data_IF_193096217724
#
_entry.id   IF_193096217724
#
_cell.length_a   1.000
_cell.length_b   1.000
_cell.length_c   1.000
_cell.angle_alpha   90.00
_cell.angle_beta   90.00
_cell.angle_gamma   90.00
#
_symmetry.space_group_name_H-M   'P 1'
#
loop_
_entity.id
_entity.type
_entity.pdbx_description
1 polymer ?
#
# COMPACT_ATOMS: atom_id res chain seq x y z
N UNK A 1 48.40 6.50 36.40
CA UNK A 1 47.51 7.46 35.95
C UNK A 1 46.39 8.08 36.92
N UNK A 2 46.81 9.53 37.16
CA UNK A 2 45.98 9.93 37.85
C UNK A 2 44.17 10.22 37.90
N UNK A 3 43.05 9.81 38.66
CA UNK A 3 42.03 9.54 38.75
C UNK A 3 41.54 10.80 37.57
N UNK A 4 41.98 11.78 37.68
CA UNK A 4 41.34 13.49 37.08
C UNK A 4 41.65 13.30 35.77
N UNK A 5 43.00 12.59 34.91
CA UNK A 5 43.53 12.66 34.12
C UNK A 5 42.57 11.56 33.21
N UNK A 6 41.98 9.95 33.99
CA UNK A 6 41.30 9.23 33.03
C UNK A 6 40.19 9.93 33.35
N UNK A 7 38.85 10.80 33.70
CA UNK A 7 37.85 11.07 34.02
C UNK A 7 37.57 12.67 32.57
N UNK A 8 38.97 13.25 32.47
CA UNK A 8 38.87 14.30 31.87
C UNK A 8 38.80 13.34 29.96
N UNK A 9 39.95 12.55 30.19
CA UNK A 9 39.72 11.77 28.94
C UNK A 9 38.62 11.12 28.36
N UNK A 10 37.95 10.79 29.75
CA UNK A 10 36.30 10.04 29.19
C UNK A 10 35.37 11.24 28.71
N UNK A 11 35.56 11.95 29.21
CA UNK A 11 34.46 13.31 28.86
C UNK A 11 34.83 13.62 27.85
N UNK A 12 36.11 14.26 27.32
CA UNK A 12 36.78 13.97 26.04
C UNK A 12 36.48 13.35 24.99
N UNK A 13 36.50 12.15 24.84
CA UNK A 13 35.72 10.79 24.12
C UNK A 13 33.82 10.80 24.21
N UNK A 14 33.54 11.45 25.23
CA UNK A 14 31.95 11.28 25.35
C UNK A 14 31.58 12.45 24.07
N UNK A 15 32.13 13.28 24.66
CA UNK A 15 32.19 14.81 23.51
C UNK A 15 32.51 14.56 22.33
N UNK A 16 33.11 13.56 21.76
CA UNK A 16 33.81 13.45 20.26
C UNK A 16 31.91 12.20 19.90
N UNK A 17 31.59 12.00 20.97
CA UNK A 17 30.90 10.94 20.54
C UNK A 17 28.95 11.69 20.63
N UNK A 18 29.14 12.67 20.24
CA UNK A 18 27.91 13.65 20.47
C UNK A 18 27.64 13.59 18.64
N UNK A 19 26.80 12.57 17.78
CA UNK A 19 26.69 12.08 17.07
C UNK A 19 25.57 13.73 16.61
N UNK A 20 26.02 14.84 15.62
CA UNK A 20 25.11 15.96 15.51
C UNK A 20 23.63 15.39 14.78
N UNK A 21 23.01 14.86 15.33
CA UNK A 21 21.66 14.49 14.63
C UNK A 21 20.76 15.62 13.98
N UNK A 22 21.46 15.73 12.67
CA UNK A 22 20.49 16.67 11.69
C UNK A 22 19.30 16.51 11.33
N UNK A 23 18.05 16.47 11.77
CA UNK A 23 16.54 16.62 11.35
C UNK A 23 16.46 17.80 9.97
N UNK A 24 16.34 17.01 8.67
CA UNK A 24 15.55 17.72 8.01
C UNK A 24 14.47 18.08 8.11
N UNK A 25 13.52 19.36 8.61
CA UNK A 25 12.21 20.05 7.68
C UNK A 25 11.73 19.55 6.86
N UNK A 26 10.80 18.56 6.68
CA UNK A 26 10.04 18.31 5.56
C UNK A 26 8.52 18.50 5.65
N UNK A 27 8.32 19.36 4.70
CA UNK A 27 6.84 19.94 3.97
C UNK A 27 6.16 18.85 3.43
N UNK A 28 5.19 18.60 3.91
CA UNK A 28 4.23 17.78 2.45
C UNK A 28 2.64 18.84 2.35
N UNK A 29 2.78 19.21 1.36
CA UNK A 29 1.17 19.37 0.89
C UNK A 29 0.54 18.39 0.54
N UNK A 30 -0.97 18.62 1.26
CA UNK A 30 -1.53 18.06 0.54
C UNK A 30 -2.70 18.58 -0.59
N UNK A 31 -2.16 19.79 -1.19
CA UNK A 31 -3.24 20.46 -2.19
C UNK A 31 -2.07 20.72 -3.60
N UNK A 32 -0.71 21.04 -3.13
CA UNK A 32 0.26 21.00 -4.36
C UNK A 32 0.55 19.53 -4.78
N UNK A 33 0.52 19.49 -5.97
CA UNK A 33 1.17 17.64 -6.52
C UNK A 33 2.63 17.70 -5.87
N UNK A 34 2.70 16.56 -5.37
CA UNK A 34 4.22 16.06 -5.15
C UNK A 34 5.09 15.94 -6.26
N UNK A 35 6.28 16.92 -6.42
CA UNK A 35 7.23 16.13 -7.37
C UNK A 35 8.56 15.57 -6.68
N UNK A 36 9.01 15.24 -8.11
CA UNK A 36 9.75 14.26 -8.08
C UNK A 36 11.25 14.90 -8.10
N UNK A 37 12.07 14.31 -7.71
CA UNK A 37 14.19 15.20 -8.16
C UNK A 37 14.22 16.25 -8.84
N UNK A 38 13.73 15.91 -10.46
CA UNK A 38 13.71 16.39 -11.89
C UNK A 38 12.45 17.01 -11.79
N UNK A 39 11.50 17.14 -11.07
CA UNK A 39 10.72 18.84 -10.70
C UNK A 39 9.47 18.18 -11.59
N UNK A 40 9.23 16.91 -11.50
CA UNK A 40 7.87 16.27 -12.79
C UNK A 40 7.11 15.68 -11.57
N UNK A 41 5.52 15.82 -11.67
CA UNK A 41 4.64 15.61 -10.76
C UNK A 41 4.54 14.25 -10.59
N UNK A 42 4.69 13.26 -9.48
CA UNK A 42 4.84 12.18 -9.35
C UNK A 42 2.92 11.53 -9.74
N UNK A 43 3.47 10.34 -10.70
CA UNK A 43 1.84 9.42 -10.79
C UNK A 43 2.18 8.31 -10.27
N UNK A 44 1.87 8.55 -8.93
CA UNK A 44 1.90 7.40 -7.84
C UNK A 44 1.14 7.68 -7.12
N UNK A 45 -0.13 6.66 -7.52
CA UNK A 45 -1.64 6.64 -6.81
C UNK A 45 -1.59 5.17 -5.87
N UNK A 46 -2.41 4.91 -4.93
CA UNK A 46 -3.09 3.82 -3.99
C UNK A 46 -2.40 2.78 -3.67
N UNK A 47 -1.16 2.78 -3.82
CA UNK A 47 0.07 1.76 -3.50
C UNK A 47 0.40 1.59 -2.15
N UNK A 48 1.48 1.42 -1.83
CA UNK A 48 2.24 1.50 -0.50
C UNK A 48 3.44 1.86 -0.14
N UNK A 49 4.17 2.54 0.72
CA UNK A 49 5.65 3.02 1.36
C UNK A 49 6.04 1.85 1.81
N UNK A 50 7.16 1.16 1.38
CA UNK A 50 7.81 0.33 2.55
C UNK A 50 9.26 0.75 2.89
N UNK A 51 9.59 0.52 3.64
CA UNK A 51 10.95 0.29 4.00
C UNK A 51 11.60 -1.22 4.21
N UNK A 52 12.59 -1.85 3.71
CA UNK A 52 13.12 -3.37 3.72
C UNK A 52 14.07 -3.48 4.92
N UNK A 53 14.35 -2.56 4.78
CA UNK A 53 15.85 -2.40 5.87
C UNK A 53 16.08 -1.11 6.66
N UNK A 54 16.58 -1.09 7.82
CA UNK A 54 16.06 -0.12 8.94
C UNK A 54 17.53 0.92 8.48
N UNK A 55 16.72 2.04 8.43
CA UNK A 55 17.74 3.30 7.41
C UNK A 55 18.10 3.18 5.71
N UNK A 56 17.43 1.95 5.49
CA UNK A 56 17.86 1.84 3.78
C UNK A 56 16.54 2.89 2.96
N UNK A 57 16.54 2.56 1.52
CA UNK A 57 15.69 3.50 0.82
C UNK A 57 14.29 3.18 1.19
N UNK A 58 13.29 4.21 1.50
CA UNK A 58 11.81 3.65 1.13
C UNK A 58 11.43 3.47 -0.46
N UNK A 59 10.48 2.72 -0.51
CA UNK A 59 10.29 2.25 -1.64
C UNK A 59 8.55 2.47 -1.89
N UNK A 60 8.21 3.80 -2.74
CA UNK A 60 7.11 4.01 -2.83
C UNK A 60 6.27 3.05 -4.31
N UNK A 61 5.35 1.81 -4.43
CA UNK A 61 4.85 1.45 -5.24
C UNK A 61 3.26 1.84 -5.78
N UNK A 62 2.62 1.89 -6.43
CA UNK A 62 1.95 2.41 -6.31
C UNK A 62 0.86 2.61 -8.15
N UNK A 63 0.59 2.70 -8.27
CA UNK A 63 -0.23 2.59 -10.02
C UNK A 63 -0.12 4.30 -10.42
N UNK A 64 0.52 4.12 -11.93
CA UNK A 64 0.22 5.32 -12.51
C UNK A 64 -0.86 5.50 -13.44
N UNK A 65 -1.58 6.52 -13.56
CA UNK A 65 -2.76 6.64 -14.56
C UNK A 65 -2.44 7.48 -15.67
N UNK A 66 -0.80 7.88 -15.40
CA UNK A 66 -0.47 8.84 -16.67
C UNK A 66 -1.04 10.28 -16.92
N UNK A 67 -1.49 10.81 -17.62
CA UNK A 67 -1.68 12.21 -17.65
C UNK A 67 -3.07 12.23 -18.19
N UNK A 68 -3.83 11.53 -17.05
CA UNK A 68 -5.74 11.65 -17.01
C UNK A 68 -5.71 12.51 -16.39
N UNK A 69 -6.10 13.47 -17.03
CA UNK A 69 -7.60 15.24 -16.65
C UNK A 69 -9.16 14.14 -15.64
N UNK A 70 -9.06 14.13 -14.66
CA UNK A 70 -9.97 13.82 -14.05
C UNK A 70 -11.37 15.09 -14.66
N UNK A 71 -12.44 14.71 -14.88
CA UNK A 71 -13.42 15.60 -15.32
C UNK A 71 -14.24 16.72 -14.73
N UNK A 72 -13.82 17.90 -14.87
CA UNK A 72 -13.85 19.51 -14.49
C UNK A 72 -14.91 19.72 -13.45
N UNK A 73 -16.21 18.92 -13.95
CA UNK A 73 -17.59 19.35 -12.77
C UNK A 73 -18.34 18.32 -11.98
N UNK A 74 -17.39 17.24 -12.07
CA UNK A 74 -17.97 16.23 -10.94
C UNK A 74 -17.13 15.59 -10.33
N UNK A 75 -15.81 15.24 -10.59
CA UNK A 75 -14.21 15.06 -10.17
C UNK A 75 -14.50 13.58 -10.73
N UNK A 76 -14.15 12.61 -9.86
CA UNK A 76 -14.28 10.90 -10.38
C UNK A 76 -15.77 10.57 -9.53
N UNK A 77 -16.52 11.42 -9.02
CA UNK A 77 -18.39 10.54 -9.14
C UNK A 77 -18.53 10.77 -10.34
N UNK A 78 -19.34 9.56 -10.61
CA UNK A 78 -20.01 9.48 -11.77
C UNK A 78 -20.18 8.26 -12.27
N UNK A 79 -20.77 7.75 -13.70
CA UNK A 79 -20.80 6.76 -14.62
C UNK A 79 -19.05 7.15 -15.51
N UNK A 80 -18.72 6.03 -15.27
CA UNK A 80 -17.43 5.42 -16.19
C UNK A 80 -17.63 4.60 -17.41
N UNK A 81 -17.00 5.21 -18.38
CA UNK A 81 -16.59 3.92 -19.51
C UNK A 81 -15.31 3.67 -19.71
N UNK A 82 -15.31 2.49 -20.47
CA UNK A 82 -13.92 2.10 -20.45
C UNK A 82 -12.90 3.28 -21.46
N UNK A 83 -12.04 3.58 -20.68
CA UNK A 83 -10.78 4.43 -21.38
C UNK A 83 -10.83 5.94 -20.62
N UNK A 84 -12.30 6.17 -20.08
CA UNK A 84 -12.27 7.25 -19.25
C UNK A 84 -10.69 7.32 -17.93
N UNK A 85 -10.70 8.23 -17.38
CA UNK A 85 -9.70 8.51 -16.46
C UNK A 85 -9.72 7.81 -15.60
N UNK A 86 -8.75 7.21 -15.05
CA UNK A 86 -8.83 6.13 -14.03
C UNK A 86 -9.33 4.64 -14.12
N UNK A 87 -10.35 4.69 -15.99
CA UNK A 87 -10.46 3.43 -15.78
C UNK A 87 -10.15 2.91 -17.44
N UNK A 88 -8.61 2.88 -17.49
CA UNK A 88 -7.71 2.51 -18.60
C UNK A 88 -7.16 1.54 -18.30
N UNK A 89 -6.66 0.99 -19.78
CA UNK A 89 -5.83 -0.56 -19.46
C UNK A 89 -4.55 -0.44 -19.13
N UNK A 90 -3.99 0.73 -19.93
CA UNK A 90 -2.68 1.43 -19.46
C UNK A 90 -2.02 1.56 -18.31
N UNK A 91 -2.77 1.32 -17.41
CA UNK A 91 -2.95 1.97 -16.22
C UNK A 91 -0.97 0.69 -15.83
N UNK A 92 0.13 1.73 -15.58
CA UNK A 92 1.80 1.10 -15.00
C UNK A 92 1.82 0.78 -13.70
N UNK A 93 2.70 -0.11 -13.01
CA UNK A 93 2.92 0.21 -11.81
C UNK A 93 4.20 0.36 -11.72
N UNK A 94 4.04 1.19 -10.80
CA UNK A 94 5.40 2.18 -10.92
C UNK A 94 5.59 2.17 -9.73
N UNK A 95 7.56 2.05 -9.24
CA UNK A 95 8.18 2.34 -8.11
C UNK A 95 9.07 4.13 -8.39
N UNK A 96 8.39 4.51 -6.95
CA UNK A 96 9.38 5.48 -6.42
C UNK A 96 10.64 5.28 -5.62
N UNK A 97 11.69 5.49 -5.21
CA UNK A 97 12.56 5.62 -3.71
C UNK A 97 12.96 6.81 -3.20
N UNK A 98 12.79 7.06 -2.10
CA UNK A 98 13.38 8.09 -1.49
C UNK A 98 14.33 7.52 0.10
N UNK A 99 15.40 8.33 -0.17
CA UNK A 99 16.08 8.22 1.47
C UNK A 99 15.78 9.25 2.64
N UNK A 100 14.31 9.97 2.09
CA UNK A 100 14.11 10.59 3.89
C UNK A 100 12.45 10.68 3.29
N UNK A 101 11.71 10.21 2.84
CA UNK A 101 10.59 10.55 2.22
C UNK A 101 9.66 12.02 1.81
N UNK A 102 11.46 12.28 1.19
CA UNK A 102 10.67 13.89 1.00
C UNK A 102 11.66 13.72 -0.52
N UNK A 103 12.62 13.64 -0.81
CA UNK A 103 13.35 13.17 -2.24
C UNK A 103 12.81 12.18 -3.02
N UNK A 104 12.11 12.30 -3.37
CA UNK A 104 11.42 10.98 -4.61
C UNK A 104 12.05 10.58 -5.60
N UNK A 105 12.63 9.52 -6.21
CA UNK A 105 13.32 9.95 -8.00
C UNK A 105 12.56 8.19 -8.17
N UNK A 106 12.18 8.59 -9.66
CA UNK A 106 11.35 7.35 -10.14
C UNK A 106 12.26 6.73 -10.40
N UNK A 107 11.68 5.19 -10.27
CA UNK A 107 12.85 4.31 -11.01
C UNK A 107 12.65 2.99 -12.01
N UNK A 108 11.11 2.69 -12.30
CA UNK A 108 10.71 2.69 -13.19
C UNK A 108 9.31 1.76 -12.98
N UNK A 109 8.41 1.54 -14.38
CA UNK A 109 7.04 0.50 -14.21
C UNK A 109 7.98 -0.82 -14.12
N UNK A 110 7.15 -1.87 -12.54
CA UNK A 110 7.94 -2.86 -12.41
C UNK A 110 6.98 -4.08 -12.79
N UNK A 111 5.75 -3.60 -13.42
CA UNK A 111 5.13 -4.75 -14.10
C UNK A 111 4.44 -4.14 -15.38
N UNK A 112 5.36 -4.03 -16.42
CA UNK A 112 4.83 -3.27 -17.69
C UNK A 112 4.15 -4.27 -18.59
N UNK A 113 2.92 -3.75 -19.56
CA UNK A 113 2.33 -4.67 -20.13
C UNK A 113 2.94 -5.67 -21.07
N UNK A 114 3.78 -5.37 -21.85
CA UNK A 114 4.69 -6.58 -22.80
C UNK A 114 5.49 -7.32 -21.94
N UNK A 115 5.23 -7.50 -20.66
CA UNK A 115 5.74 -8.51 -19.21
C UNK A 115 4.90 -9.76 -18.89
N UNK A 116 3.76 -10.09 -19.57
CA UNK A 116 2.84 -11.00 -19.71
C UNK A 116 2.00 -10.81 -18.58
N UNK A 117 1.54 -9.79 -18.30
CA UNK A 117 0.91 -9.41 -17.43
C UNK A 117 -0.93 -9.37 -17.92
N UNK A 118 -1.52 -9.83 -17.33
CA UNK A 118 -2.93 -10.09 -17.45
C UNK A 118 -4.27 -9.09 -17.68
N UNK A 119 -4.51 -8.47 -18.88
CA UNK A 119 -5.45 -7.84 -19.80
C UNK A 119 -6.19 -7.17 -18.30
N UNK A 120 -6.28 -6.09 -17.59
CA UNK A 120 -7.27 -5.48 -17.36
C UNK A 120 -6.91 -3.72 -16.79
N UNK A 121 -7.74 -3.45 -16.20
CA UNK A 121 -7.22 -2.25 -15.06
C UNK A 121 -6.76 -2.52 -13.96
N UNK A 122 -5.81 -2.12 -13.24
CA UNK A 122 -5.27 -2.08 -12.06
C UNK A 122 -5.58 -0.95 -11.07
N UNK A 123 -5.68 -1.41 -9.83
CA UNK A 123 -5.76 -0.73 -9.05
C UNK A 123 -4.77 -1.08 -7.58
N UNK A 124 -4.59 -0.16 -6.26
CA UNK A 124 -4.15 -0.47 -5.13
C UNK A 124 -2.76 -1.83 -5.31
N UNK A 125 -2.23 -1.37 -6.10
CA UNK A 125 -0.74 -2.51 -5.96
C UNK A 125 -0.32 -2.33 -4.68
N UNK A 126 0.30 -3.43 -4.38
CA UNK A 126 1.04 -3.47 -2.54
C UNK A 126 1.87 -4.19 -2.84
N UNK A 127 3.22 -4.19 -2.38
CA UNK A 127 4.26 -4.92 -2.45
C UNK A 127 4.61 -5.35 -1.14
N UNK A 128 5.01 -6.50 -1.00
CA UNK A 128 5.60 -7.14 0.23
C UNK A 128 6.78 -7.67 0.34
N UNK A 129 7.77 -7.67 1.23
CA UNK A 129 8.59 -8.73 1.00
C UNK A 129 8.55 -10.47 2.29
N UNK A 130 8.52 -11.57 1.69
CA UNK A 130 8.13 -12.46 1.79
C UNK A 130 9.85 -12.94 2.71
N UNK A 131 9.49 -13.11 3.65
CA UNK A 131 11.22 -13.55 4.05
C UNK A 131 11.78 -15.24 4.01
N UNK A 132 10.52 -15.66 3.76
CA UNK A 132 10.72 -17.38 3.49
C UNK A 132 11.04 -17.89 2.07
N UNK A 133 10.13 -16.99 1.56
CA UNK A 133 10.84 -17.30 -0.03
C UNK A 133 11.85 -16.80 -0.07
N UNK A 134 12.32 -15.42 0.10
CA UNK A 134 13.28 -14.45 0.03
C UNK A 134 12.80 -13.88 -1.74
N UNK A 135 11.46 -13.77 -1.42
CA UNK A 135 10.89 -13.05 -3.20
C UNK A 135 10.14 -11.35 -2.14
N UNK A 136 10.37 -10.92 -3.40
CA UNK A 136 8.95 -9.64 -3.15
C UNK A 136 7.72 -9.66 -4.31
N UNK A 137 6.18 -9.57 -3.39
CA UNK A 137 5.43 -10.65 -3.56
C UNK A 137 4.38 -8.63 -3.84
N UNK A 138 4.02 -9.12 -5.51
CA UNK A 138 3.01 -8.11 -5.76
C UNK A 138 1.65 -8.55 -5.83
N UNK A 139 0.73 -8.02 -4.90
CA UNK A 139 -0.35 -7.83 -4.97
C UNK A 139 -1.35 -6.71 -5.86
N UNK A 140 -2.07 -6.98 -6.73
CA UNK A 140 -2.64 -5.77 -7.35
C UNK A 140 -4.29 -6.32 -7.15
N UNK A 141 -5.30 -5.49 -7.36
CA UNK A 141 -7.23 -5.44 -7.75
C UNK A 141 -6.98 -5.27 -8.89
N UNK A 142 -7.03 -6.50 -9.65
CA UNK A 142 -7.33 -6.56 -11.07
C UNK A 142 -9.02 -6.33 -11.54
N UNK A 143 -9.89 -5.11 -12.18
CA UNK A 143 -10.94 -5.34 -13.11
C UNK A 143 -10.90 -5.65 -14.47
N UNK A 144 -11.61 -6.79 -14.39
CA UNK A 144 -11.78 -7.28 -15.98
C UNK A 144 -12.75 -5.94 -17.24
N UNK A 145 -12.20 -5.87 -17.98
CA UNK A 145 -12.31 -4.96 -19.45
C UNK A 145 -13.81 -4.98 -19.83
N UNK A 146 -14.36 -5.77 -20.01
CA UNK A 146 -16.02 -5.37 -19.93
C UNK A 146 -17.19 -6.10 -19.51
N UNK A 147 -17.73 -4.86 -19.31
CA UNK A 147 -18.98 -4.83 -18.29
C UNK A 147 -20.11 -4.04 -19.02
N UNK A 148 -21.12 -4.35 -18.32
CA UNK A 148 -22.20 -4.17 -19.13
C UNK A 148 -22.36 -2.31 -19.88
N UNK A 149 -23.29 -2.21 -20.94
CA UNK A 149 -22.51 -0.98 -21.74
C UNK A 149 -21.81 -0.05 -21.94
N UNK A 150 -20.40 -0.97 -21.94
CA UNK A 150 -19.04 -0.70 -22.18
C UNK A 150 -18.47 -0.51 -20.71
N UNK A 151 -19.14 -0.39 -19.39
CA UNK A 151 -17.95 0.03 -18.60
C UNK A 151 -17.07 -0.99 -17.80
N UNK A 152 -16.37 -0.48 -16.64
CA UNK A 152 -15.49 -1.65 -16.38
C UNK A 152 -16.48 -2.61 -15.19
N UNK A 153 -16.14 -3.95 -15.77
CA UNK A 153 -16.32 -4.91 -15.19
C UNK A 153 -16.34 -5.07 -13.30
N UNK A 154 -16.68 -4.26 -12.54
CA UNK A 154 -16.34 -4.79 -11.09
C UNK A 154 -17.15 -5.72 -10.80
N UNK A 155 -17.65 -6.33 -11.09
CA UNK A 155 -18.61 -6.97 -10.87
C UNK A 155 -17.93 -8.82 -11.06
N UNK A 156 -16.48 -8.54 -12.07
CA UNK A 156 -15.36 -9.61 -12.49
C UNK A 156 -14.13 -8.95 -12.00
N UNK A 157 -14.14 -8.22 -10.39
CA UNK A 157 -12.51 -8.25 -9.90
C UNK A 157 -11.88 -9.08 -9.31
N UNK A 158 -10.66 -9.14 -9.66
CA UNK A 158 -10.02 -10.00 -9.07
C UNK A 158 -8.48 -9.89 -8.39
N UNK A 159 -7.68 -10.68 -7.71
CA UNK A 159 -6.79 -10.36 -7.37
C UNK A 159 -5.45 -11.20 -8.18
N UNK A 160 -4.64 -10.33 -8.77
CA UNK A 160 -3.47 -10.75 -9.70
C UNK A 160 -1.94 -10.77 -8.49
N UNK A 161 -1.14 -11.84 -8.68
CA UNK A 161 -0.04 -11.49 -7.48
C UNK A 161 1.15 -11.87 -9.07
N UNK A 162 1.88 -11.36 -8.07
CA UNK A 162 2.92 -11.66 -9.16
C UNK A 162 4.61 -11.43 -8.05
N UNK A 163 6.01 -12.35 -8.32
CA UNK A 163 6.85 -12.38 -8.00
C UNK A 163 8.34 -11.52 -8.77
N UNK A 164 9.18 -10.92 -7.36
CA UNK A 164 10.54 -10.43 -7.80
C UNK A 164 11.79 -11.13 -6.87
N UNK A 165 12.91 -11.43 -7.30
CA UNK A 165 13.77 -11.14 -7.04
C UNK A 165 14.36 -10.43 -5.94
N UNK A 166 14.24 -8.89 -6.61
CA UNK A 166 14.51 -7.35 -6.22
C UNK A 166 13.45 -6.82 -6.03
N UNK A 167 13.59 -6.12 -5.29
CA UNK A 167 12.43 -4.87 -4.86
C UNK A 167 12.09 -3.76 -5.95
N UNK A 168 12.87 -3.88 -6.79
CA UNK A 168 12.71 -2.93 -8.42
C UNK A 168 12.09 -3.54 -9.55
N UNK A 169 11.64 -5.00 -9.39
CA UNK A 169 11.11 -6.18 -10.58
C UNK A 169 12.35 -5.89 -11.68
N UNK A 170 11.42 -6.80 -12.63
CA UNK A 170 10.35 -6.52 -12.91
C UNK A 170 9.48 -7.87 -12.48
N UNK A 171 8.43 -7.55 -11.93
CA UNK A 171 7.66 -8.42 -11.49
C UNK A 171 6.92 -9.40 -12.60
N UNK A 172 7.40 -11.00 -12.40
CA UNK A 172 6.57 -12.01 -13.38
C UNK A 172 5.01 -12.53 -11.97
N UNK A 173 4.27 -12.61 -13.52
CA UNK A 173 2.69 -13.63 -12.55
C UNK A 173 2.85 -14.63 -12.38
N UNK A 174 2.77 -14.55 -10.72
CA UNK A 174 2.40 -16.57 -10.25
C UNK A 174 0.69 -16.97 -10.48
N UNK A 175 -0.15 -15.69 -10.16
CA UNK A 175 -1.48 -16.35 -10.60
C UNK A 175 -1.76 -14.96 -11.20
N UNK A 176 -2.79 -15.53 -12.07
CA UNK A 176 -3.69 -14.61 -12.68
C UNK A 176 -4.78 -13.79 -12.71
N UNK A 177 -5.53 -14.50 -11.29
CA UNK A 177 -6.81 -14.66 -10.60
C UNK A 177 -6.47 -15.54 -9.03
N UNK A 178 -6.49 -15.36 -8.04
CA UNK A 178 -6.66 -15.68 -6.48
C UNK A 178 -7.83 -16.17 -6.29
N UNK A 179 -7.77 -17.65 -6.61
CA UNK A 179 -9.15 -18.20 -6.67
C UNK A 179 -9.12 -18.86 -5.21
N UNK A 180 -8.78 -18.65 -4.30
CA UNK A 180 -8.70 -19.19 -2.96
C UNK A 180 -9.47 -18.21 -2.14
N UNK A 181 -9.55 -17.09 -2.13
CA UNK A 181 -10.65 -15.98 -1.63
C UNK A 181 -12.21 -16.47 -1.35
N UNK A 182 -12.17 -16.36 0.09
CA UNK A 182 -13.29 -16.98 0.42
C UNK A 182 -14.48 -16.37 -0.09
N UNK A 183 -14.58 -15.29 -0.40
CA UNK A 183 -15.35 -14.41 -0.67
C UNK A 183 -15.42 -13.75 -2.56
N UNK A 184 -15.79 -14.29 -3.50
CA UNK A 184 -15.41 -13.79 -4.41
C UNK A 184 -15.69 -12.29 -4.89
N UNK A 185 -15.60 -12.03 -6.47
CA UNK A 185 -15.96 -10.33 -6.86
C UNK A 185 -15.49 -9.15 -5.47
N UNK A 186 -13.97 -9.65 -5.01
CA UNK A 186 -13.11 -8.50 -4.13
C UNK A 186 -13.12 -7.00 -4.54
N UNK A 187 -12.76 -6.47 -3.92
CA UNK A 187 -12.71 -4.57 -4.13
C UNK A 187 -11.12 -4.56 -3.63
N UNK A 188 -11.06 -3.00 -3.18
CA UNK A 188 -10.15 -2.67 -2.48
C UNK A 188 -9.79 -3.81 -1.47
N UNK A 189 -8.09 -3.53 -1.35
CA UNK A 189 -7.16 -4.25 -0.44
C UNK A 189 -6.44 -3.37 0.49
N UNK A 190 -5.97 -3.93 0.95
CA UNK A 190 -4.19 -4.06 1.49
C UNK A 190 -3.87 -5.28 1.92
N UNK A 191 -2.32 -4.99 2.52
CA UNK A 191 -1.46 -5.93 3.03
C UNK A 191 -0.98 -6.02 4.32
N UNK A 192 -1.28 -6.64 5.28
CA UNK A 192 -0.56 -6.87 6.57
C UNK A 192 0.43 -7.65 7.12
N UNK A 193 1.39 -7.24 7.51
CA UNK A 193 2.38 -8.71 7.72
C UNK A 193 2.79 -8.32 9.84
N UNK A 194 2.34 -9.81 9.85
CA UNK A 194 2.24 -9.57 11.82
C UNK A 194 4.09 -10.54 11.54
N UNK A 195 4.22 -9.54 12.56
CA UNK A 195 5.84 -10.16 12.72
C UNK A 195 6.17 -10.87 14.06
N UNK A 196 5.12 -11.20 14.44
CA UNK A 196 5.04 -12.00 15.99
C UNK A 196 5.97 -13.06 15.66
N UNK A 197 5.90 -13.66 15.05
CA UNK A 197 7.49 -14.83 14.69
C UNK A 197 8.20 -14.26 13.40
N UNK A 198 9.38 -13.77 13.85
CA UNK A 198 10.26 -12.89 13.22
C UNK A 198 11.11 -13.80 11.91
N UNK A 199 10.96 -15.64 12.18
CA UNK A 199 11.26 -16.52 11.31
C UNK A 199 10.28 -16.41 9.80
N UNK A 200 9.10 -16.23 10.26
CA UNK A 200 7.94 -16.61 9.18
C UNK A 200 7.03 -15.61 9.85
N UNK A 201 7.17 -14.52 9.83
CA UNK A 201 5.99 -13.49 9.88
C UNK A 201 4.75 -14.18 8.86
N UNK A 202 3.40 -13.79 9.78
CA UNK A 202 2.47 -14.27 8.75
C UNK A 202 1.70 -13.00 8.58
N UNK A 203 1.22 -12.75 7.10
CA UNK A 203 0.79 -12.25 6.72
C UNK A 203 -0.42 -12.10 5.98
N UNK A 204 -1.72 -10.97 6.06
CA UNK A 204 -3.10 -10.92 6.15
C UNK A 204 -3.13 -10.13 4.87
N UNK A 205 -4.39 -10.58 4.33
CA UNK A 205 -5.47 -10.01 3.15
C UNK A 205 -6.57 -9.55 4.01
N UNK A 206 -6.66 -7.74 3.95
CA UNK A 206 -7.48 -7.57 3.97
C UNK A 206 -8.54 -6.71 2.96
N UNK A 207 -9.22 -6.50 2.91
CA UNK A 207 -10.49 -7.21 1.51
C UNK A 207 -11.69 -6.76 1.85
N UNK A 208 -12.78 -5.79 0.73
CA UNK A 208 -14.28 -6.11 0.52
C UNK A 208 -14.89 -6.43 -0.08
N UNK A 209 -15.65 -7.14 -0.38
CA UNK A 209 -16.08 -8.13 -0.74
C UNK A 209 -17.78 -7.71 -1.39
N UNK A 210 -17.73 -7.88 -2.75
CA UNK A 210 -19.22 -7.34 -3.26
C UNK A 210 -20.39 -8.84 -2.95
N UNK A 211 -19.52 -9.59 -3.09
CA UNK A 211 -20.61 -11.00 -2.51
C UNK A 211 -20.82 -11.38 -1.46
N UNK A 212 -19.88 -10.33 -0.49
CA UNK A 212 -20.78 -10.13 0.93
C UNK A 212 -20.70 -9.03 1.56
N UNK A 213 -21.57 -8.42 0.91
CA UNK A 213 -21.93 -6.82 1.24
C UNK A 213 -21.36 -5.76 1.32
N UNK A 214 -20.34 -5.76 0.59
CA UNK A 214 -19.10 -4.75 1.02
C UNK A 214 -18.38 -4.94 2.38
N UNK A 215 -18.99 -6.07 3.16
CA UNK A 215 -17.77 -6.26 4.92
C UNK A 215 -16.43 -6.40 4.43
N UNK A 216 -16.10 -5.79 5.12
CA UNK A 216 -14.46 -6.31 5.18
C UNK A 216 -13.73 -7.56 5.55
N UNK A 217 -13.18 -8.02 5.28
CA UNK A 217 -12.79 -9.45 5.30
C UNK A 217 -11.28 -9.46 5.74
N UNK A 218 -11.27 -10.40 6.61
CA UNK A 218 -9.38 -10.71 6.41
C UNK A 218 -9.13 -12.20 6.80
N UNK A 219 -8.05 -12.03 5.85
CA UNK A 219 -7.85 -13.86 5.34
C UNK A 219 -5.98 -13.97 5.62
N UNK A 220 -5.72 -14.67 6.05
CA UNK A 220 -4.40 -15.05 5.92
C UNK A 220 -3.87 -15.47 4.71
N UNK A 221 -2.44 -14.85 4.38
CA UNK A 221 -1.79 -15.44 3.16
C UNK A 221 -1.33 -16.94 3.61
N UNK A 222 -1.48 -17.63 2.46
CA UNK A 222 -0.27 -18.94 2.08
C UNK A 222 0.87 -18.48 2.68
N UNK A 223 1.86 -19.52 3.24
CA UNK A 223 3.11 -19.40 3.51
C UNK A 223 4.02 -18.52 2.67
N UNK A 224 4.15 -18.15 1.11
CA UNK A 224 4.90 -17.80 0.09
C UNK A 224 4.16 -16.58 -0.09
N UNK A 225 3.35 -15.83 0.15
CA UNK A 225 1.81 -14.64 0.30
C UNK A 225 1.37 -14.88 -1.01
N UNK A 226 1.48 -15.90 -1.70
CA UNK A 226 0.70 -15.94 -3.16
C UNK A 226 -0.58 -16.14 -3.50
N UNK A 227 -1.13 -16.35 -2.21
CA UNK A 227 -2.67 -16.68 -2.11
C UNK A 227 -2.90 -16.81 -0.70
N UNK A 228 -4.32 -16.96 -0.08
CA UNK A 228 -4.95 -16.54 0.50
C UNK A 228 -4.95 -18.13 0.81
N UNK A 229 -5.43 -18.46 2.20
CA UNK A 229 -6.02 -19.73 3.02
C UNK A 229 -7.69 -19.42 3.32
N UNK A 230 -7.96 -18.43 2.18
CA UNK A 230 -10.07 -18.23 2.49
C UNK A 230 -10.46 -18.59 3.61
N UNK A 231 -11.41 -19.39 3.87
CA UNK A 231 -11.80 -20.30 4.98
C UNK A 231 -11.34 -20.97 6.06
N UNK A 232 -10.03 -21.32 5.45
CA UNK A 232 -9.04 -21.85 6.53
C UNK A 232 -8.36 -20.74 7.30
N UNK A 233 -8.14 -19.81 7.22
CA UNK A 233 -7.69 -18.39 7.62
C UNK A 233 -8.03 -18.53 9.25
N UNK A 234 -6.78 -18.36 10.04
CA UNK A 234 -7.47 -18.14 11.70
C UNK A 234 -6.93 -16.97 11.82
N UNK A 235 -7.68 -16.08 11.52
CA UNK A 235 -7.85 -14.65 12.43
C UNK A 235 -8.03 -15.36 13.89
N UNK A 236 -6.90 -14.85 15.49
CA UNK A 236 -6.57 -15.32 16.22
C UNK A 236 -8.01 -14.67 17.07
N UNK A 237 -9.14 -15.47 16.94
CA UNK A 237 -10.19 -14.53 17.99
C UNK A 237 -9.50 -14.67 19.17
N UNK A 238 -8.97 -13.52 19.79
CA UNK A 238 -8.95 -12.71 20.48
C UNK A 238 -10.30 -12.24 21.32
N UNK A 239 -11.41 -13.23 22.38
CA UNK A 239 -12.50 -11.50 22.42
C UNK A 239 -11.67 -10.73 23.47
N UNK A 240 -10.89 -9.65 22.34
CA UNK A 240 -10.80 -7.92 23.79
C UNK A 240 -11.75 -7.44 23.19
N UNK A 241 -12.38 -7.16 24.07
CA UNK A 241 -13.70 -5.85 23.95
C UNK A 241 -12.57 -4.30 23.88
N UNK A 242 -12.76 -4.27 22.63
CA UNK A 242 -11.75 -2.75 22.00
C UNK A 242 -10.56 -3.24 21.24
N UNK A 243 -10.83 -4.15 20.17
CA UNK A 243 -9.85 -3.61 19.08
C UNK A 243 -10.43 -3.64 17.59
N UNK A 244 -11.31 -2.33 17.39
CA UNK A 244 -11.16 -2.30 16.38
C UNK A 244 -10.27 -1.23 15.03
N UNK A 245 -9.56 -2.45 14.22
CA UNK A 245 -8.94 -2.11 13.44
C UNK A 245 -9.84 -1.33 12.28
N UNK A 246 -9.87 0.13 12.90
CA UNK A 246 -10.52 1.10 11.90
C UNK A 246 -9.54 1.16 10.33
N UNK A 247 -9.66 -0.11 9.68
CA UNK A 247 -9.32 -0.20 8.22
C UNK A 247 -10.04 1.08 7.49
N UNK A 248 -9.71 2.26 6.97
CA UNK A 248 -10.63 3.40 5.86
C UNK A 248 -10.48 2.81 5.09
N UNK A 249 -10.78 1.73 4.09
CA UNK A 249 -11.07 1.33 3.12
C UNK A 249 -12.10 2.45 2.88
N UNK A 250 -11.45 3.55 2.15
CA UNK A 250 -12.83 4.36 0.99
C UNK A 250 -13.26 3.93 -0.12
N UNK A 251 -14.16 3.36 0.50
CA UNK A 251 -14.77 2.52 -1.04
C UNK A 251 -15.48 3.67 -1.93
N UNK A 252 -15.04 4.29 -2.54
CA UNK A 252 -16.01 4.88 -3.39
C UNK A 252 -16.94 4.56 -4.50
N UNK A 253 -17.80 3.78 -4.18
CA UNK A 253 -19.18 3.63 -4.88
C UNK A 253 -20.33 4.08 -4.14
N UNK A 254 -21.10 4.53 -4.77
CA UNK A 254 -22.30 5.41 -4.52
C UNK A 254 -23.78 3.95 -4.09
N UNK A 255 -24.30 4.00 -3.05
CA UNK A 255 -25.63 4.11 -2.78
C UNK A 255 -26.13 5.28 -3.17
N UNK A 256 -27.38 5.52 -4.20
CA UNK A 256 -28.32 6.53 -4.30
C UNK A 256 -29.39 6.32 -3.42
N UNK A 257 -29.06 6.46 -2.05
CA UNK A 257 -29.91 7.21 -0.77
C UNK A 257 -29.47 8.24 -0.44
N UNK A 258 -30.64 9.64 -0.85
CA UNK A 258 -30.82 10.86 0.43
C UNK A 258 -30.67 10.33 1.51
N UNK A 259 -29.16 10.70 1.87
CA UNK A 259 -29.06 11.01 3.52
C UNK A 259 -29.04 12.22 3.61
N UNK A 260 -29.90 13.31 4.07
CA UNK A 260 -29.33 14.87 4.59
C UNK A 260 -28.41 14.63 5.74
N UNK A 261 -27.29 15.10 4.94
CA UNK A 261 -25.94 15.11 5.96
C UNK A 261 -25.98 16.92 6.13
N UNK A 262 -26.68 16.85 7.22
CA UNK A 262 -26.82 18.53 7.84
C UNK A 262 -25.48 17.90 9.08
N UNK A 263 -24.59 19.13 8.92
CA UNK A 263 -23.55 19.87 9.78
C UNK A 263 -22.92 18.25 10.42
N UNK A 264 -21.51 19.00 9.94
CA UNK A 264 -20.59 18.29 11.04
C UNK A 264 -19.26 18.89 10.58
N UNK A 265 -19.37 20.30 11.19
CA UNK A 265 -18.42 21.44 11.51
C UNK A 265 -17.80 20.76 12.49
N UNK A 266 -16.21 20.05 12.42
CA UNK A 266 -15.08 19.94 13.49
C UNK A 266 -14.08 18.95 13.03
N UNK A 267 -13.66 19.69 12.89
CA UNK A 267 -11.62 18.99 13.65
C UNK A 267 -11.36 17.81 12.82
N UNK A 268 -9.97 17.87 12.21
CA UNK A 268 -8.59 17.01 12.29
C UNK A 268 -8.66 15.24 11.64
N UNK A 269 -8.34 15.44 10.04
CA UNK A 269 -7.99 14.31 9.61
C UNK A 269 -6.66 13.99 9.99
N UNK A 270 -6.08 13.30 11.16
CA UNK A 270 -4.65 12.54 11.45
C UNK A 270 -4.47 11.40 10.47
N UNK A 271 -3.46 11.79 9.46
CA UNK A 271 -3.05 10.49 9.26
C UNK A 271 -1.80 9.99 10.22
N UNK A 272 -2.33 8.86 10.98
CA UNK A 272 -1.57 7.49 11.88
C UNK A 272 -0.48 6.73 10.90
N UNK A 273 0.81 7.15 10.86
CA UNK A 273 2.09 6.07 10.79
C UNK A 273 2.06 5.01 12.15
N UNK A 274 2.05 3.91 12.16
CA UNK A 274 1.96 3.23 12.85
C UNK A 274 3.46 3.29 13.42
N UNK A 275 4.40 4.36 14.42
CA UNK A 275 5.69 3.89 15.30
C UNK A 275 5.03 3.22 15.98
N UNK A 276 6.11 1.99 16.42
CA UNK A 276 5.94 0.84 17.57
C UNK A 276 6.84 1.88 18.42
N UNK A 277 6.75 2.44 19.55
CA UNK A 277 7.24 2.91 20.52
C UNK A 277 6.86 2.47 22.02
N UNK A 278 8.01 1.49 22.17
CA UNK A 278 8.28 0.48 23.31
C UNK A 278 9.00 1.79 24.34
N UNK A 279 8.59 1.74 25.22
CA UNK A 279 9.71 2.54 26.32
C UNK A 279 9.07 1.62 27.70
N UNK A 280 9.68 1.10 28.22
CA UNK A 280 10.21 0.88 29.49
C UNK A 280 9.21 1.52 30.70
N UNK A 281 8.93 0.83 31.93
CA UNK A 281 8.61 1.30 33.02
C UNK A 281 8.68 0.25 33.66
N UNK A 282 9.08 0.29 34.86
CA UNK A 282 9.75 -0.50 36.09
C UNK A 282 8.06 -1.12 36.82
#
# INVERSE_FOLDING_TARGET
MNRMTLIINIALVMQLLICNVSATSVTISNILPRLDIEGKPMDIHDGNIIQYEKGGLYYYYGAGYGECHPPLDFGCAGFYLLGDCGFRENHTIYLYTSPDLYQWTFVRDIFPGNGGRPLGIYYRPKVIYNRYTQLYVLWINRVERTGPFGSPNFLNASYVVATSKTPDGVFTVVQEKVRSIEYGNPGDFTLFIDNDDEERPTAYLAYNSFNNLHRIQIEQLTVNYTATLGKNSTTKKEESNETRVHLFLISFLLIPKKYHLENIKGNNFFFLTLRTLYSTIQ
#
